data_IF_098415953749
#
_entry.id   IF_098415953749
#
_cell.length_a   1.000
_cell.length_b   1.000
_cell.length_c   1.000
_cell.angle_alpha   90.00
_cell.angle_beta   90.00
_cell.angle_gamma   90.00
#
_symmetry.space_group_name_H-M   'P 1'
#
loop_
_entity.id
_entity.type
_entity.pdbx_description
1 polymer ?
#
# COMPACT_ATOMS: atom_id res chain seq x y z
N UNK A 1 -33.14 9.37 -40.65
CA UNK A 1 -34.21 10.57 -40.47
C UNK A 1 -33.64 10.33 -38.95
N UNK A 2 -32.94 10.80 -38.10
CA UNK A 2 -32.34 10.74 -36.38
C UNK A 2 -32.38 12.14 -35.91
N UNK A 3 -33.63 12.41 -35.17
CA UNK A 3 -33.80 13.48 -34.61
C UNK A 3 -32.74 13.68 -33.30
N UNK A 4 -32.27 14.98 -33.00
CA UNK A 4 -31.85 15.54 -32.00
C UNK A 4 -30.31 14.55 -31.09
N UNK A 5 -29.64 15.20 -31.98
CA UNK A 5 -28.90 15.47 -31.05
C UNK A 5 -28.65 17.11 -30.84
N UNK A 6 -29.26 17.01 -30.03
CA UNK A 6 -30.44 18.41 -29.19
C UNK A 6 -29.16 19.03 -27.64
N UNK A 7 -27.68 19.47 -28.40
CA UNK A 7 -26.36 19.85 -27.13
C UNK A 7 -26.94 20.63 -26.84
N UNK A 8 -28.31 20.96 -25.49
CA UNK A 8 -28.01 22.50 -24.53
C UNK A 8 -27.29 22.10 -23.42
N UNK A 9 -26.59 22.53 -23.35
CA UNK A 9 -26.17 22.95 -22.09
C UNK A 9 -27.00 23.54 -20.87
N UNK A 10 -27.75 22.47 -20.37
CA UNK A 10 -28.88 22.61 -19.36
C UNK A 10 -28.36 21.85 -18.40
N UNK A 11 -27.65 23.31 -17.37
CA UNK A 11 -27.84 22.69 -15.89
C UNK A 11 -28.28 21.53 -15.67
N UNK A 12 -27.68 20.12 -14.90
CA UNK A 12 -28.20 18.94 -14.77
C UNK A 12 -29.52 19.82 -13.64
N UNK A 13 -30.58 18.54 -13.39
CA UNK A 13 -31.49 18.87 -12.47
C UNK A 13 -31.07 18.45 -11.39
N UNK A 14 -31.16 18.83 -10.03
CA UNK A 14 -30.94 18.36 -9.01
C UNK A 14 -31.31 16.75 -8.85
N UNK A 15 -32.41 16.15 -9.13
CA UNK A 15 -32.54 15.16 -9.81
C UNK A 15 -32.02 13.80 -10.35
N UNK A 16 -31.61 14.78 -11.52
CA UNK A 16 -30.43 14.16 -12.25
C UNK A 16 -29.19 14.06 -11.90
N UNK A 17 -28.91 14.91 -11.10
CA UNK A 17 -27.18 14.61 -10.21
C UNK A 17 -27.53 13.62 -9.22
N UNK A 18 -28.42 13.73 -8.57
CA UNK A 18 -29.11 12.73 -7.34
C UNK A 18 -28.87 10.95 -8.00
N UNK A 19 -29.64 11.09 -9.13
CA UNK A 19 -29.56 9.84 -10.08
C UNK A 19 -28.31 9.53 -10.67
N UNK A 20 -27.48 10.44 -10.74
CA UNK A 20 -25.57 10.09 -11.63
C UNK A 20 -25.32 9.35 -10.57
N UNK A 21 -24.95 10.32 -9.24
CA UNK A 21 -24.04 9.85 -8.10
C UNK A 21 -24.38 8.34 -7.29
N UNK A 22 -25.92 8.34 -7.33
CA UNK A 22 -26.41 6.84 -7.16
C UNK A 22 -25.68 5.76 -7.97
N UNK A 23 -25.92 6.16 -9.18
CA UNK A 23 -25.43 4.97 -10.59
C UNK A 23 -24.39 4.93 -9.99
N UNK A 24 -23.24 5.73 -10.20
CA UNK A 24 -21.91 5.66 -9.55
C UNK A 24 -21.73 4.93 -8.57
N UNK A 25 -22.49 5.22 -7.40
CA UNK A 25 -22.17 4.81 -6.16
C UNK A 25 -22.74 3.07 -5.88
N UNK A 26 -23.27 2.88 -7.01
CA UNK A 26 -24.05 1.49 -7.15
C UNK A 26 -22.69 0.77 -7.94
N UNK A 27 -22.32 1.23 -8.51
CA UNK A 27 -21.36 0.92 -9.83
C UNK A 27 -19.91 0.68 -8.96
N UNK A 28 -19.90 1.08 -7.91
CA UNK A 28 -18.32 0.79 -7.05
C UNK A 28 -18.60 -0.17 -6.34
N UNK A 29 -20.14 -0.27 -5.33
CA UNK A 29 -20.14 -1.60 -4.66
C UNK A 29 -20.57 -2.63 -5.02
N UNK A 30 -20.76 -3.26 -6.11
CA UNK A 30 -20.89 -4.26 -7.53
C UNK A 30 -19.12 -4.11 -7.64
N UNK A 31 -19.07 -3.59 -7.74
CA UNK A 31 -16.97 -3.86 -8.20
C UNK A 31 -16.60 -4.60 -6.54
N UNK A 32 -16.49 -3.50 -5.67
CA UNK A 32 -16.33 -4.16 -4.21
C UNK A 32 -17.07 -5.63 -4.13
N UNK A 33 -18.20 -5.72 -4.10
CA UNK A 33 -18.85 -7.37 -4.07
C UNK A 33 -17.98 -8.39 -4.64
N UNK A 34 -17.82 -7.53 -6.04
CA UNK A 34 -17.11 -8.82 -7.81
C UNK A 34 -15.67 -9.35 -7.08
N UNK A 35 -15.15 -8.00 -6.28
CA UNK A 35 -13.56 -8.66 -5.71
C UNK A 35 -13.03 -9.64 -4.93
N UNK A 36 -12.80 -10.73 -5.99
CA UNK A 36 -12.12 -11.87 -5.37
C UNK A 36 -11.27 -11.45 -4.07
N UNK A 37 -11.79 -12.42 -3.09
CA UNK A 37 -11.38 -12.72 -1.68
C UNK A 37 -10.40 -13.95 -1.61
N UNK A 38 -9.75 -14.06 -0.28
CA UNK A 38 -8.77 -15.33 -0.36
C UNK A 38 -9.42 -15.58 1.49
N UNK A 39 -9.37 -16.76 1.56
CA UNK A 39 -9.92 -17.50 2.91
C UNK A 39 -8.65 -16.68 4.05
N UNK A 40 -9.73 -16.51 5.41
CA UNK A 40 -8.71 -15.53 6.41
C UNK A 40 -7.98 -16.80 6.63
N UNK A 41 -8.05 -17.83 6.99
CA UNK A 41 -6.91 -19.01 7.05
C UNK A 41 -5.84 -19.11 6.17
N UNK A 42 -5.81 -19.11 5.37
CA UNK A 42 -5.04 -19.20 3.92
C UNK A 42 -3.93 -17.64 4.02
N UNK A 43 -4.62 -16.70 4.27
CA UNK A 43 -4.30 -15.37 3.89
C UNK A 43 -3.27 -15.25 5.22
N UNK A 44 -4.05 -15.52 6.23
CA UNK A 44 -2.95 -15.72 7.71
C UNK A 44 -2.19 -16.71 7.70
N UNK A 45 -1.90 -18.06 6.91
CA UNK A 45 -0.70 -18.77 6.90
C UNK A 45 0.35 -18.18 5.60
N UNK A 46 -0.07 -17.41 5.10
CA UNK A 46 0.83 -16.61 3.94
C UNK A 46 1.76 -15.35 4.65
N UNK A 47 0.68 -14.62 5.57
CA UNK A 47 1.77 -13.22 6.25
C UNK A 47 2.61 -14.74 7.34
N UNK A 48 2.14 -15.65 8.01
CA UNK A 48 2.98 -16.28 8.93
C UNK A 48 4.05 -17.22 8.28
N UNK A 49 4.29 -17.29 7.18
CA UNK A 49 4.86 -18.24 6.01
C UNK A 49 5.70 -16.73 5.85
N UNK A 50 5.49 -15.70 5.32
CA UNK A 50 6.46 -14.52 5.18
C UNK A 50 7.35 -14.24 6.27
N UNK A 51 6.78 -13.45 7.46
CA UNK A 51 7.67 -13.65 8.92
C UNK A 51 8.16 -14.45 9.51
N UNK A 52 8.45 -15.79 8.71
CA UNK A 52 8.71 -16.84 9.06
C UNK A 52 10.22 -17.13 8.23
N UNK A 53 9.75 -16.39 7.05
CA UNK A 53 11.54 -16.66 6.38
C UNK A 53 11.55 -15.30 5.56
N UNK A 54 11.25 -14.58 6.38
CA UNK A 54 11.89 -12.63 5.75
C UNK A 54 12.68 -12.64 6.95
N UNK A 55 14.09 -12.55 6.96
CA UNK A 55 14.77 -12.20 8.31
C UNK A 55 14.21 -10.53 8.67
N UNK A 56 14.60 -10.56 9.84
CA UNK A 56 13.96 -9.15 10.59
C UNK A 56 15.21 -8.59 11.16
N UNK A 57 16.12 -8.00 11.29
CA UNK A 57 17.07 -7.38 11.57
C UNK A 57 16.53 -6.60 13.11
N UNK A 58 15.51 -6.24 13.34
CA UNK A 58 14.85 -5.76 14.46
C UNK A 58 14.38 -6.49 15.79
N UNK A 59 13.71 -7.93 15.29
CA UNK A 59 13.63 -8.62 15.95
C UNK A 59 14.64 -9.74 16.62
N UNK A 60 16.07 -9.56 17.50
CA UNK A 60 16.99 -10.17 17.46
C UNK A 60 16.57 -11.61 18.37
N UNK A 61 15.56 -11.60 19.12
CA UNK A 61 14.51 -12.52 19.64
C UNK A 61 14.69 -14.14 18.75
N UNK A 62 14.13 -13.56 17.41
CA UNK A 62 13.77 -14.94 16.89
C UNK A 62 14.70 -14.91 15.57
N UNK A 63 15.32 -13.83 15.67
CA UNK A 63 16.73 -13.90 13.51
C UNK A 63 17.81 -13.95 14.40
N UNK A 64 18.17 -13.79 16.08
CA UNK A 64 19.97 -13.36 15.89
C UNK A 64 20.10 -11.89 16.04
N UNK A 65 21.58 -11.76 16.52
CA UNK A 65 21.89 -10.47 16.29
C UNK A 65 21.97 -9.95 15.19
N UNK A 66 22.35 -8.51 15.01
CA UNK A 66 22.80 -8.65 13.58
C UNK A 66 24.19 -7.96 13.59
N UNK A 67 25.16 -9.05 12.33
CA UNK A 67 26.17 -8.69 11.91
C UNK A 67 27.30 -7.39 12.31
N UNK A 68 28.12 -7.12 12.73
CA UNK A 68 28.90 -5.93 12.92
C UNK A 68 29.31 -5.21 11.50
N UNK A 69 29.41 -6.15 10.62
CA UNK A 69 29.10 -5.46 8.90
C UNK A 69 28.24 -5.29 8.36
N UNK A 70 27.27 -6.01 8.69
CA UNK A 70 25.49 -6.08 8.16
C UNK A 70 25.17 -4.62 8.44
N UNK A 71 25.46 -3.86 9.49
CA UNK A 71 24.82 -3.00 10.49
C UNK A 71 25.48 -1.39 9.44
N UNK A 72 24.87 -0.51 8.35
CA UNK A 72 25.46 0.34 8.03
C UNK A 72 26.11 1.28 9.39
N UNK A 73 25.23 1.37 10.41
CA UNK A 73 25.19 2.24 11.05
C UNK A 73 25.52 2.08 12.36
N UNK A 74 26.21 0.85 12.70
CA UNK A 74 27.36 0.00 13.65
C UNK A 74 28.39 1.80 13.87
N UNK A 75 28.49 1.98 14.78
CA UNK A 75 30.14 2.48 14.93
C UNK A 75 30.93 1.98 14.76
N UNK A 76 31.83 2.88 14.11
CA UNK A 76 33.16 2.25 13.38
C UNK A 76 34.06 2.17 14.30
N UNK A 77 34.01 0.74 14.72
CA UNK A 77 35.11 0.17 15.51
C UNK A 77 36.21 1.41 16.13
N UNK A 78 36.14 2.32 17.26
CA UNK A 78 36.85 3.33 17.47
C UNK A 78 38.55 2.66 17.90
N UNK A 79 39.16 3.05 16.39
CA UNK A 79 40.29 1.90 16.15
C UNK A 79 40.73 1.74 14.99
N UNK A 80 41.30 3.05 14.50
CA UNK A 80 42.02 3.71 12.82
C UNK A 80 41.72 4.26 12.58
N UNK A 81 42.76 5.39 12.26
CA UNK A 81 42.28 6.24 11.96
C UNK A 81 41.94 7.00 10.47
N UNK A 82 41.04 7.88 10.10
CA UNK A 82 40.87 8.00 8.74
C UNK A 82 39.32 8.64 8.38
N UNK A 83 38.88 9.96 8.52
CA UNK A 83 38.34 10.90 7.68
C UNK A 83 36.25 10.31 8.01
N UNK A 84 35.95 11.23 8.84
CA UNK A 84 34.81 11.57 8.81
C UNK A 84 34.94 13.70 8.69
N UNK A 85 34.21 13.95 7.36
CA UNK A 85 34.67 14.66 7.28
C UNK A 85 33.22 15.94 7.79
N UNK A 86 33.36 16.63 9.10
CA UNK A 86 32.37 17.11 9.51
C UNK A 86 32.34 18.51 8.87
N UNK A 87 31.19 19.26 7.77
CA UNK A 87 31.24 20.41 7.42
C UNK A 87 30.26 21.14 8.98
N UNK A 88 31.63 22.55 8.92
CA UNK A 88 31.30 23.52 10.24
C UNK A 88 31.09 24.38 9.71
#
# INVERSE_FOLDING_TARGET
MNPNNSNSNKKPSMSELKLRRLTEHNQRLREDLERQRVRVSEASASLIRYCKTTRDYLVPSVWGPVEKGADPYAAAASGGGGGCCMIQ
#
